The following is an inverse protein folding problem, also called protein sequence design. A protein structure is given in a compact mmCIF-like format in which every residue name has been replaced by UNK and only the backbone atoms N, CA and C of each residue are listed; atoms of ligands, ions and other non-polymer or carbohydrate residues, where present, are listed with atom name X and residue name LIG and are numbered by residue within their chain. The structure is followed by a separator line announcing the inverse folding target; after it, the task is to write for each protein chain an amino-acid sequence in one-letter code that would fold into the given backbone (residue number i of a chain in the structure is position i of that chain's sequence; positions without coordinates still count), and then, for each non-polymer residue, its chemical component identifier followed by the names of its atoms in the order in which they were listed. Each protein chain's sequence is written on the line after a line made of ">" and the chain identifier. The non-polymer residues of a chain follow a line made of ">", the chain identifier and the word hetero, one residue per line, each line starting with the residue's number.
data_IF_174987876299
#
_entry.id   IF_174987876299
#
_cell.length_a   1.000
_cell.length_b   1.000
_cell.length_c   1.000
_cell.angle_alpha   90.00
_cell.angle_beta   90.00
_cell.angle_gamma   90.00
#
_symmetry.space_group_name_H-M   'P 1'
#
loop_
_entity.id
_entity.type
_entity.pdbx_description
1 polymer ?
#
# COMPACT_ATOMS: atom_id res chain seq x y z
N UNK A 1 -3.79 11.04 44.31
CA UNK A 1 -3.85 11.03 42.99
C UNK A 1 -2.94 10.06 42.59
N UNK A 2 -3.43 8.94 42.14
CA UNK A 2 -2.57 8.17 41.26
C UNK A 2 -1.74 8.51 40.06
N UNK A 3 -0.37 8.09 39.55
CA UNK A 3 0.23 8.97 38.41
C UNK A 3 0.25 7.29 37.87
N UNK A 4 0.60 7.69 36.72
CA UNK A 4 1.00 6.78 35.48
C UNK A 4 2.11 5.70 35.73
N UNK A 5 3.38 6.53 36.08
CA UNK A 5 4.42 5.72 36.06
C UNK A 5 4.27 4.87 37.83
N UNK A 6 3.19 5.19 38.98
CA UNK A 6 3.05 4.19 40.14
C UNK A 6 2.11 3.15 39.41
N UNK A 7 0.98 3.55 38.60
CA UNK A 7 0.25 2.44 37.63
C UNK A 7 0.75 1.23 37.56
N UNK A 8 1.94 1.78 36.13
CA UNK A 8 2.64 1.01 35.58
C UNK A 8 3.57 0.07 36.36
N UNK A 9 4.22 0.33 37.71
CA UNK A 9 4.61 -0.50 38.33
C UNK A 9 3.39 -1.20 39.47
N UNK A 10 2.72 -0.97 39.89
CA UNK A 10 2.16 -2.09 39.96
C UNK A 10 1.45 -2.94 38.98
N UNK A 11 1.22 -2.34 37.85
CA UNK A 11 0.76 -3.61 36.56
C UNK A 11 1.61 -4.73 36.68
N UNK A 12 3.05 -4.24 36.89
CA UNK A 12 4.25 -5.29 36.70
C UNK A 12 4.33 -5.95 37.69
N UNK A 13 4.34 -5.59 39.13
CA UNK A 13 4.37 -6.10 40.28
C UNK A 13 3.17 -7.36 40.30
N UNK A 14 1.50 -7.15 39.71
CA UNK A 14 0.81 -8.09 39.56
C UNK A 14 0.73 -8.82 38.66
N UNK A 15 2.25 -8.67 37.65
CA UNK A 15 1.86 -9.49 36.32
C UNK A 15 0.89 -9.42 35.48
N UNK A 16 0.32 -8.17 35.16
CA UNK A 16 -0.25 -7.82 34.13
C UNK A 16 -0.18 -8.20 32.63
N UNK A 17 -0.37 -8.65 31.95
CA UNK A 17 -0.24 -8.14 30.57
C UNK A 17 -0.76 -7.02 29.59
N UNK A 18 -0.74 -6.10 30.57
CA UNK A 18 -1.46 -4.79 29.79
C UNK A 18 -0.11 -3.89 30.44
N UNK A 19 0.93 -3.10 29.39
CA UNK A 19 1.49 -2.10 29.37
C UNK A 19 1.52 -0.61 29.17
N UNK A 20 1.46 -0.04 30.34
CA UNK A 20 1.32 1.68 30.06
C UNK A 20 2.58 1.98 29.05
N UNK A 21 2.58 2.87 28.43
CA UNK A 21 3.77 3.53 27.68
C UNK A 21 4.10 4.50 27.21
N UNK A 22 4.69 5.18 27.59
CA UNK A 22 4.80 6.81 27.21
C UNK A 22 5.42 6.35 25.82
N UNK A 23 4.55 7.43 24.97
CA UNK A 23 5.07 7.49 23.47
C UNK A 23 5.35 8.92 23.21
N UNK A 24 6.80 9.62 22.28
CA UNK A 24 6.35 10.31 21.62
C UNK A 24 5.79 10.78 20.52
N UNK A 25 4.73 11.45 20.65
CA UNK A 25 3.21 11.33 19.68
C UNK A 25 3.23 12.78 19.35
N UNK A 26 3.37 13.40 18.30
CA UNK A 26 2.70 14.70 17.65
C UNK A 26 1.14 14.88 18.27
N UNK A 27 0.59 15.42 18.60
CA UNK A 27 -1.02 15.38 18.46
C UNK A 27 -1.29 16.75 17.90
N UNK A 28 -2.69 16.87 17.54
CA UNK A 28 -3.21 18.27 16.66
C UNK A 28 -3.23 19.35 17.77
N UNK A 29 -2.91 20.64 17.00
CA UNK A 29 -2.69 21.45 17.94
C UNK A 29 -4.16 21.54 18.77
N UNK A 30 -5.34 21.62 18.50
CA UNK A 30 -6.44 21.54 18.83
C UNK A 30 -6.32 20.59 20.02
N UNK A 31 -5.66 19.67 20.85
CA UNK A 31 -4.98 19.03 21.71
C UNK A 31 -4.52 18.71 22.73
N UNK A 32 -4.88 18.84 23.92
CA UNK A 32 -3.54 18.63 24.85
C UNK A 32 -3.51 17.62 25.84
N UNK A 33 -2.02 17.53 26.16
CA UNK A 33 -1.97 15.79 26.91
C UNK A 33 -2.07 16.82 28.13
N UNK A 34 -3.30 15.87 29.18
CA UNK A 34 -3.60 16.01 30.84
C UNK A 34 -3.07 14.57 31.35
N UNK A 35 -2.47 14.81 32.40
CA UNK A 35 -2.22 14.23 33.05
C UNK A 35 -3.46 13.37 33.77
N UNK A 36 -3.34 12.22 35.12
CA UNK A 36 -4.24 12.07 35.79
C UNK A 36 -4.55 12.52 36.62
N UNK A 37 -3.49 13.43 37.52
CA UNK A 37 -3.46 14.90 38.01
C UNK A 37 -3.84 16.06 37.86
N UNK A 38 -3.97 16.38 36.07
CA UNK A 38 -4.67 17.40 35.34
C UNK A 38 -3.75 18.54 35.26
N UNK A 39 -2.37 18.25 35.07
CA UNK A 39 -1.56 18.92 34.61
C UNK A 39 -1.53 18.85 33.12
N UNK A 40 -1.32 20.20 32.88
CA UNK A 40 -1.39 20.36 31.42
C UNK A 40 -0.18 20.27 30.50
N UNK A 41 -0.25 19.88 28.96
CA UNK A 41 0.97 20.54 28.38
C UNK A 41 1.94 19.58 28.33
N UNK A 42 1.56 18.18 28.76
CA UNK A 42 2.54 16.43 29.14
C UNK A 42 3.38 16.26 27.39
N UNK A 43 4.38 16.11 27.59
CA UNK A 43 5.43 15.83 26.66
C UNK A 43 4.83 14.36 26.00
N UNK A 44 4.54 13.57 26.56
CA UNK A 44 4.35 12.18 25.99
C UNK A 44 3.17 11.80 25.83
N UNK A 45 2.53 10.56 25.04
CA UNK A 45 1.01 10.12 25.06
C UNK A 45 1.69 8.95 25.63
N UNK A 46 0.31 8.93 26.88
CA UNK A 46 0.06 7.46 27.02
C UNK A 46 -0.43 6.70 26.26
N UNK A 47 -0.23 5.15 26.01
CA UNK A 47 -0.87 4.61 25.25
C UNK A 47 -0.21 2.89 26.28
N UNK A 48 -2.28 2.05 25.82
CA UNK A 48 -1.81 0.74 26.58
C UNK A 48 -1.53 -0.55 25.04
N UNK A 49 -0.48 -1.19 25.84
CA UNK A 49 -0.19 -2.18 25.24
C UNK A 49 -0.58 -3.35 25.56
N UNK A 50 -0.40 -5.15 24.70
CA UNK A 50 -0.14 -6.05 25.55
C UNK A 50 0.58 -6.95 25.65
N UNK A 51 2.34 -6.18 25.28
CA UNK A 51 3.43 -6.30 25.09
C UNK A 51 4.51 -5.46 25.98
N UNK A 52 5.64 -5.76 26.04
CA UNK A 52 6.53 -5.23 26.48
C UNK A 52 7.36 -4.68 25.34
N UNK A 53 7.64 -5.64 23.78
CA UNK A 53 7.92 -4.91 22.83
C UNK A 53 6.95 -4.12 21.94
N UNK A 54 7.89 -3.40 21.27
CA UNK A 54 6.91 -2.73 19.56
C UNK A 54 6.23 -4.33 18.39
N UNK A 55 5.40 -4.17 18.89
CA UNK A 55 4.29 -5.21 17.90
C UNK A 55 4.66 -4.57 16.00
N UNK A 56 4.45 -3.64 15.68
CA UNK A 56 4.59 -2.91 14.69
C UNK A 56 5.85 -2.29 14.98
N UNK A 57 6.38 -2.02 13.02
CA UNK A 57 7.64 -1.62 12.86
C UNK A 57 7.72 0.16 13.00
N UNK A 58 6.56 1.16 13.14
CA UNK A 58 6.52 2.01 12.98
C UNK A 58 6.95 2.42 14.57
N UNK A 59 6.06 1.65 15.26
CA UNK A 59 6.43 1.93 16.78
C UNK A 59 8.02 1.69 17.17
N UNK A 60 8.89 0.84 16.56
CA UNK A 60 10.84 0.59 16.99
C UNK A 60 10.93 1.94 17.44
N UNK A 61 10.62 3.15 16.92
CA UNK A 61 11.43 4.26 16.76
C UNK A 61 10.83 5.39 17.62
N UNK A 62 9.63 4.84 18.19
CA UNK A 62 9.28 5.39 19.23
C UNK A 62 9.06 5.00 20.66
N UNK A 63 9.60 3.92 20.55
CA UNK A 63 9.12 2.87 21.94
C UNK A 63 10.49 3.21 23.11
N UNK A 64 10.17 3.20 23.61
CA UNK A 64 10.84 3.24 25.26
C UNK A 64 11.94 2.39 25.18
N UNK A 65 13.89 2.12 25.72
CA UNK A 65 14.20 1.84 25.50
C UNK A 65 14.10 0.38 26.79
N UNK A 66 14.09 1.09 27.68
CA UNK A 66 14.03 0.24 29.25
C UNK A 66 12.87 0.72 29.90
N UNK A 67 12.40 -0.37 30.76
CA UNK A 67 11.51 0.11 31.47
C UNK A 67 11.54 0.77 32.58
N UNK A 68 12.78 1.74 33.09
CA UNK A 68 13.35 3.31 33.58
C UNK A 68 12.40 4.31 32.65
N UNK A 69 12.99 4.41 31.17
CA UNK A 69 13.07 5.08 30.83
C UNK A 69 11.25 5.05 30.60
N UNK A 70 10.80 4.19 30.40
CA UNK A 70 9.07 4.44 30.10
C UNK A 70 8.64 4.66 31.47
N UNK A 71 8.97 4.58 32.99
CA UNK A 71 8.49 5.00 33.97
C UNK A 71 8.48 6.79 34.39
N UNK A 72 9.91 7.10 33.10
CA UNK A 72 10.19 8.31 33.30
C UNK A 72 9.53 9.00 32.38
N UNK A 73 9.12 8.48 31.33
CA UNK A 73 8.19 8.86 30.54
C UNK A 73 6.81 8.86 30.72
N UNK A 74 6.01 8.04 31.32
CA UNK A 74 5.06 8.14 32.49
C UNK A 74 4.73 9.21 32.87
N UNK A 75 5.82 9.88 33.37
CA UNK A 75 5.51 10.73 34.79
C UNK A 75 5.26 12.23 33.84
N UNK A 76 5.63 12.15 32.87
CA UNK A 76 4.87 13.36 32.06
C UNK A 76 4.47 12.70 31.08
N UNK A 77 3.41 11.85 30.76
CA UNK A 77 2.66 11.70 30.32
C UNK A 77 1.06 11.92 30.38
N UNK A 78 0.54 12.16 29.15
CA UNK A 78 -0.99 12.22 29.27
C UNK A 78 -2.09 11.80 28.36
N UNK A 79 -3.17 11.84 28.58
CA UNK A 79 -4.42 11.35 27.91
C UNK A 79 -4.25 12.86 26.55
N UNK A 80 -4.68 12.83 25.31
CA UNK A 80 -5.06 13.78 24.43
C UNK A 80 -6.46 14.22 24.85
N UNK A 81 -6.74 15.35 25.21
CA UNK A 81 -7.86 16.16 25.40
C UNK A 81 -8.27 17.26 24.39
N UNK A 82 -9.03 16.86 23.46
CA UNK A 82 -9.96 17.93 22.32
C UNK A 82 -10.07 19.48 23.42
N UNK A 83 -9.27 20.26 23.56
CA UNK A 83 -9.48 21.96 24.01
C UNK A 83 -10.65 23.04 23.40
N UNK A 84 -11.34 22.05 22.70
CA UNK A 84 -12.35 22.44 22.17
C UNK A 84 -12.47 24.07 21.30
N UNK A 85 -10.73 24.31 21.38
CA UNK A 85 -10.42 25.28 20.22
C UNK A 85 -10.55 25.11 19.03
N UNK A 86 -11.47 26.01 17.97
CA UNK A 86 -11.29 25.21 16.48
C UNK A 86 -9.49 25.90 16.08
N UNK A 87 -8.84 25.25 15.52
CA UNK A 87 -7.98 26.18 14.44
C UNK A 87 -8.45 26.57 13.54
N UNK A 88 -8.24 27.91 12.63
CA UNK A 88 -8.45 27.94 11.43
C UNK A 88 -7.85 27.71 10.23
N UNK A 89 -8.86 26.98 9.50
CA UNK A 89 -7.60 26.92 8.31
C UNK A 89 -7.02 27.42 7.42
N UNK A 90 -7.52 29.37 7.36
CA UNK A 90 -7.14 30.53 6.88
C UNK A 90 -5.82 30.55 7.08
N UNK A 91 -5.77 30.99 8.08
CA UNK A 91 -4.16 31.77 9.33
C UNK A 91 -3.63 30.43 10.26
N UNK A 92 -4.15 29.37 10.51
CA UNK A 92 -3.39 28.51 11.16
C UNK A 92 -3.78 28.77 13.50
N UNK A 93 -4.07 30.21 13.34
CA UNK A 93 -4.20 30.21 14.21
C UNK A 93 -5.48 29.52 15.51
N UNK A 94 -5.25 29.60 16.60
CA UNK A 94 -6.43 28.90 17.35
C UNK A 94 -7.15 30.14 18.34
N UNK A 95 -8.81 30.01 18.29
CA UNK A 95 -9.61 30.33 18.93
C UNK A 95 -11.13 31.28 17.62
N UNK A 96 -10.75 31.19 16.64
CA UNK A 96 -11.22 30.82 15.70
C UNK A 96 -11.55 29.84 14.14
N UNK A 97 -12.35 29.94 13.63
CA UNK A 97 -13.17 29.42 12.59
C UNK A 97 -12.70 29.94 11.30
N UNK A 98 -12.65 29.65 9.90
CA UNK A 98 -12.35 29.98 8.97
C UNK A 98 -13.13 31.06 8.63
N UNK A 99 -14.23 31.18 8.90
CA UNK A 99 -15.27 31.96 8.97
C UNK A 99 -15.56 33.19 9.62
N UNK A 100 -14.95 33.21 10.79
CA UNK A 100 -14.82 34.63 11.99
C UNK A 100 -12.71 35.31 11.59
N UNK A 101 -11.85 34.38 10.49
CA UNK A 101 -11.19 34.68 10.41
C UNK A 101 -10.72 36.21 10.25
N UNK A 102 -10.17 36.72 10.76
CA UNK A 102 -9.45 38.14 10.69
C UNK A 102 -8.75 38.43 9.10
N UNK A 103 -7.95 37.50 8.57
CA UNK A 103 -6.73 37.33 8.21
C UNK A 103 -7.58 37.38 6.64
N UNK A 104 -7.10 37.94 5.90
CA UNK A 104 -7.68 37.48 4.27
C UNK A 104 -7.57 36.35 3.57
N UNK A 105 -8.83 36.17 2.86
CA UNK A 105 -8.45 34.54 2.57
C UNK A 105 -7.52 33.93 1.88
N UNK A 106 -6.70 33.12 1.77
CA UNK A 106 -6.14 32.79 1.00
C UNK A 106 -6.96 31.72 0.12
N UNK A 107 -6.21 31.68 -1.13
CA UNK A 107 -6.91 31.16 -2.37
C UNK A 107 -6.31 30.06 -2.35
N UNK A 108 -6.80 29.01 -1.77
CA UNK A 108 -6.61 27.88 -2.13
C UNK A 108 -7.00 27.40 -3.22
N UNK A 109 -5.73 26.67 -4.08
CA UNK A 109 -6.34 26.36 -5.39
C UNK A 109 -7.09 25.12 -5.27
N UNK A 110 -8.17 24.90 -5.89
CA UNK A 110 -9.41 24.35 -5.76
C UNK A 110 -9.05 22.75 -6.73
N UNK A 111 -8.34 21.72 -6.04
CA UNK A 111 -7.59 20.75 -6.48
C UNK A 111 -9.07 20.04 -7.85
N UNK A 112 -8.80 20.51 -8.75
CA UNK A 112 -9.64 20.08 -10.25
C UNK A 112 -9.82 18.61 -10.21
N UNK A 113 -11.19 18.12 -10.09
CA UNK A 113 -11.84 16.84 -9.96
C UNK A 113 -11.49 16.37 -11.15
N UNK A 114 -10.70 15.43 -11.41
CA UNK A 114 -11.00 14.76 -12.72
C UNK A 114 -11.91 13.59 -12.76
N UNK A 115 -13.06 13.25 -13.48
CA UNK A 115 -13.98 11.88 -13.43
C UNK A 115 -13.29 10.74 -14.12
N UNK A 116 -13.28 9.94 -12.57
CA UNK A 116 -12.49 8.01 -13.11
C UNK A 116 -13.15 7.67 -14.07
N UNK A 117 -14.36 7.84 -14.79
CA UNK A 117 -14.93 7.24 -16.05
C UNK A 117 -14.72 7.75 -17.12
N UNK A 118 -14.56 9.27 -17.41
CA UNK A 118 -14.02 9.74 -18.12
C UNK A 118 -12.87 10.65 -18.45
N UNK A 119 -12.66 10.76 -17.91
CA UNK A 119 -11.38 11.75 -17.38
C UNK A 119 -11.47 13.36 -17.54
N UNK A 120 -12.93 13.84 -17.83
CA UNK A 120 -13.64 15.28 -17.83
C UNK A 120 -13.12 15.40 -16.62
N UNK A 121 -13.07 16.73 -16.33
CA UNK A 121 -13.08 17.89 -15.15
C UNK A 121 -14.04 18.24 -14.70
N UNK A 122 -13.99 19.28 -13.29
CA UNK A 122 -15.31 19.41 -12.83
C UNK A 122 -16.49 18.72 -12.75
N UNK A 123 -16.68 17.21 -12.58
CA UNK A 123 -17.28 16.53 -11.87
C UNK A 123 -16.76 14.78 -11.70
N UNK A 124 -17.81 14.31 -10.83
CA UNK A 124 -17.26 12.93 -10.19
C UNK A 124 -18.10 12.12 -10.90
N UNK A 125 -17.35 10.53 -10.78
CA UNK A 125 -18.01 9.51 -11.44
C UNK A 125 -19.54 9.44 -11.70
N UNK A 126 -19.92 9.66 -10.22
CA UNK A 126 -21.66 9.49 -9.99
C UNK A 126 -22.15 10.39 -10.69
N UNK A 127 -21.64 11.67 -11.31
CA UNK A 127 -22.56 12.82 -12.22
C UNK A 127 -21.97 12.59 -13.14
N UNK A 128 -21.27 11.72 -13.68
CA UNK A 128 -20.63 11.40 -15.26
C UNK A 128 -21.91 11.17 -16.39
N UNK A 129 -22.41 12.34 -17.37
CA UNK A 129 -23.56 12.07 -17.98
C UNK A 129 -22.62 11.04 -19.37
N UNK A 130 -21.58 9.91 -19.19
CA UNK A 130 -21.33 9.27 -20.22
C UNK A 130 -21.32 7.45 -19.71
N UNK A 131 -21.64 6.95 -20.68
CA UNK A 131 -22.00 5.56 -20.06
C UNK A 131 -20.94 5.13 -19.01
N UNK A 132 -21.24 4.19 -17.83
CA UNK A 132 -19.86 3.90 -17.16
C UNK A 132 -19.07 2.65 -17.67
N UNK A 133 -17.68 2.85 -17.78
CA UNK A 133 -16.81 2.11 -18.50
C UNK A 133 -16.54 0.82 -16.92
N UNK A 134 -17.14 -0.17 -17.01
CA UNK A 134 -16.64 -1.13 -16.20
C UNK A 134 -15.09 -1.27 -15.98
N UNK A 135 -14.41 -1.43 -15.02
CA UNK A 135 -12.99 -1.71 -15.03
C UNK A 135 -12.86 -3.14 -14.98
N UNK A 136 -13.75 -3.89 -14.56
CA UNK A 136 -13.79 -5.46 -14.27
C UNK A 136 -13.93 -6.13 -16.22
N UNK A 137 -14.58 -5.01 -17.09
CA UNK A 137 -14.34 -6.01 -18.24
C UNK A 137 -13.37 -6.07 -18.97
N UNK A 138 -13.54 -7.27 -19.76
CA UNK A 138 -12.28 -7.24 -20.90
C UNK A 138 -11.91 -6.43 -21.65
N UNK A 139 -10.52 -6.09 -21.06
CA UNK A 139 -10.39 -4.91 -22.07
C UNK A 139 -10.04 -5.38 -23.56
N UNK A 140 -10.38 -6.46 -24.26
CA UNK A 140 -10.29 -7.08 -25.75
C UNK A 140 -11.55 -7.10 -26.02
N UNK A 141 -12.80 -7.65 -25.55
CA UNK A 141 -14.01 -6.95 -26.02
C UNK A 141 -14.96 -6.63 -25.21
N UNK A 142 -14.51 -5.65 -24.38
CA UNK A 142 -15.48 -4.91 -23.53
C UNK A 142 -16.68 -5.62 -22.60
N UNK A 143 -16.25 -7.45 -22.91
CA UNK A 143 -17.47 -7.74 -21.99
C UNK A 143 -16.88 -8.02 -20.36
N UNK A 144 -18.07 -7.79 -19.58
CA UNK A 144 -17.89 -8.06 -18.02
C UNK A 144 -17.42 -9.98 -17.78
N UNK A 145 -16.28 -10.67 -16.88
CA UNK A 145 -16.40 -11.80 -16.32
C UNK A 145 -15.27 -12.16 -17.00
N UNK A 146 -14.75 -11.97 -17.24
CA UNK A 146 -13.10 -12.32 -17.47
C UNK A 146 -12.37 -11.08 -17.98
N UNK A 147 -11.06 -11.68 -18.03
CA UNK A 147 -9.87 -10.70 -18.03
C UNK A 147 -9.33 -10.99 -19.89
N UNK A 148 -8.54 -10.01 -20.44
CA UNK A 148 -8.00 -10.43 -21.64
C UNK A 148 -7.27 -11.60 -21.50
N UNK A 149 -6.52 -11.90 -21.05
CA UNK A 149 -6.24 -13.49 -20.97
C UNK A 149 -7.27 -14.74 -20.92
N UNK A 150 -8.55 -14.40 -20.98
CA UNK A 150 -9.09 -15.57 -20.94
C UNK A 150 -10.22 -15.28 -22.00
N UNK A 151 -10.28 -14.06 -23.11
CA UNK A 151 -10.68 -13.69 -23.56
C UNK A 151 -10.93 -14.34 -25.05
N UNK A 152 -12.14 -15.31 -25.63
CA UNK A 152 -12.22 -16.06 -26.30
C UNK A 152 -12.34 -15.54 -27.64
N UNK A 153 -12.81 -13.99 -27.73
CA UNK A 153 -12.52 -13.12 -29.06
C UNK A 153 -11.37 -12.47 -29.75
N UNK A 154 -10.92 -12.59 -30.46
CA UNK A 154 -9.81 -12.43 -31.20
C UNK A 154 -9.18 -11.44 -30.46
N UNK A 155 -7.78 -10.59 -30.04
CA UNK A 155 -7.30 -9.92 -29.97
C UNK A 155 -7.45 -9.04 -31.15
N UNK A 156 -8.11 -7.83 -30.76
CA UNK A 156 -8.57 -7.01 -31.97
C UNK A 156 -7.41 -5.56 -31.17
N UNK A 157 -7.01 -4.84 -32.18
CA UNK A 157 -5.98 -3.69 -31.61
C UNK A 157 -6.45 -2.46 -32.13
N UNK A 158 -8.08 -2.65 -32.50
CA UNK A 158 -8.67 -1.38 -32.28
C UNK A 158 -9.12 -0.94 -31.18
N UNK A 159 -8.46 0.38 -31.04
CA UNK A 159 -7.99 1.39 -29.39
C UNK A 159 -7.08 1.47 -28.92
N UNK A 160 -5.75 0.87 -29.54
CA UNK A 160 -4.52 0.84 -28.52
C UNK A 160 -3.70 1.99 -29.38
N UNK A 161 -3.24 2.57 -29.03
CA UNK A 161 -2.53 4.26 -29.91
C UNK A 161 -1.58 3.73 -30.44
N UNK A 162 -1.17 2.55 -30.39
CA UNK A 162 0.12 1.96 -30.90
C UNK A 162 -1.09 0.52 -32.02
N UNK A 163 -1.54 0.85 -32.96
CA UNK A 163 -2.15 0.20 -33.51
C UNK A 163 -1.94 -1.34 -34.55
N UNK A 164 -0.97 -2.25 -34.01
CA UNK A 164 -0.10 -3.25 -34.31
C UNK A 164 0.27 -3.82 -33.25
N UNK A 165 0.25 -5.29 -33.02
CA UNK A 165 0.71 -5.96 -32.23
C UNK A 165 2.33 -5.90 -32.70
N UNK A 166 3.29 -6.22 -31.39
CA UNK A 166 4.72 -6.39 -31.34
C UNK A 166 5.00 -7.64 -32.43
N UNK A 167 4.11 -8.38 -32.96
CA UNK A 167 4.30 -9.78 -33.93
C UNK A 167 4.27 -8.85 -35.22
N UNK A 168 3.64 -7.82 -35.41
CA UNK A 168 3.26 -7.35 -37.11
C UNK A 168 4.09 -5.85 -36.82
N UNK A 169 5.10 -5.37 -35.94
CA UNK A 169 5.94 -4.27 -36.37
C UNK A 169 6.82 -4.25 -36.99
N UNK A 170 6.60 -3.65 -38.02
CA UNK A 170 7.67 -3.24 -39.47
C UNK A 170 8.66 -2.93 -39.19
N UNK A 171 9.12 -1.95 -37.88
CA UNK A 171 10.22 -2.09 -37.22
C UNK A 171 10.85 -2.82 -36.50
N UNK A 172 10.87 -4.33 -36.73
CA UNK A 172 11.53 -5.64 -36.06
C UNK A 172 11.20 -5.83 -35.13
N UNK A 173 9.66 -6.61 -34.69
CA UNK A 173 9.22 -7.35 -33.85
C UNK A 173 10.16 -8.53 -33.77
N UNK A 174 11.23 -8.49 -33.16
CA UNK A 174 12.03 -9.41 -33.40
C UNK A 174 11.15 -10.94 -33.55
N UNK A 175 11.70 -11.36 -34.68
CA UNK A 175 11.70 -12.93 -34.83
C UNK A 175 12.16 -13.53 -33.61
N UNK A 176 11.16 -14.85 -33.01
CA UNK A 176 11.75 -15.24 -31.82
C UNK A 176 12.77 -16.24 -32.36
N UNK A 177 13.88 -15.65 -32.76
CA UNK A 177 14.97 -16.68 -33.36
C UNK A 177 15.30 -17.03 -31.99
N UNK A 178 15.42 -18.26 -31.50
CA UNK A 178 15.96 -18.62 -30.65
C UNK A 178 17.59 -18.50 -30.09
N UNK A 179 17.80 -17.43 -28.77
CA UNK A 179 19.04 -16.79 -28.67
C UNK A 179 20.52 -17.36 -28.54
N UNK A 180 19.85 -18.70 -27.89
CA UNK A 180 20.93 -19.88 -28.27
C UNK A 180 21.62 -20.26 -29.27
N UNK A 181 21.01 -20.50 -30.16
CA UNK A 181 21.26 -21.01 -31.50
C UNK A 181 20.88 -20.32 -32.96
N UNK A 182 19.88 -19.19 -32.69
CA UNK A 182 19.99 -18.43 -33.70
C UNK A 182 18.70 -18.62 -34.58
N UNK A 183 17.77 -20.09 -34.68
CA UNK A 183 16.85 -20.88 -35.61
C UNK A 183 15.44 -20.39 -34.78
N UNK A 184 14.97 -19.96 -35.81
CA UNK A 184 13.55 -19.49 -35.40
C UNK A 184 12.46 -20.59 -35.10
N UNK A 185 11.71 -19.97 -34.60
CA UNK A 185 10.45 -21.56 -34.12
C UNK A 185 10.56 -22.22 -32.77
N UNK A 186 11.31 -21.74 -32.26
CA UNK A 186 11.46 -22.09 -30.28
C UNK A 186 12.12 -21.17 -29.58
N UNK A 187 11.64 -21.08 -28.66
CA UNK A 187 12.56 -20.33 -27.40
C UNK A 187 13.68 -21.27 -26.90
N UNK A 188 14.41 -20.17 -26.42
CA UNK A 188 16.28 -20.98 -25.54
C UNK A 188 15.88 -21.71 -24.73
N UNK A 189 14.55 -22.10 -23.90
CA UNK A 189 14.21 -22.91 -22.76
C UNK A 189 14.17 -24.38 -23.63
N UNK A 190 13.87 -24.18 -25.07
CA UNK A 190 13.12 -25.14 -26.09
C UNK A 190 14.06 -25.36 -26.98
N UNK A 191 15.28 -24.93 -26.85
CA UNK A 191 16.25 -25.25 -27.48
C UNK A 191 17.16 -26.81 -27.16
N UNK A 192 17.30 -27.66 -28.27
CA UNK A 192 17.65 -29.43 -28.41
C UNK A 192 19.25 -29.20 -28.66
N UNK A 193 19.85 -27.95 -29.48
CA UNK A 193 21.47 -27.76 -28.94
C UNK A 193 21.89 -27.31 -28.04
N UNK A 194 23.15 -27.66 -27.68
CA UNK A 194 23.77 -27.44 -26.63
C UNK A 194 24.40 -25.56 -26.65
N UNK A 195 24.65 -25.55 -24.55
CA UNK A 195 24.09 -23.94 -24.65
C UNK A 195 25.49 -23.24 -25.14
N UNK A 196 25.71 -22.57 -26.26
CA UNK A 196 26.76 -21.94 -26.77
C UNK A 196 27.20 -20.65 -25.88
N UNK A 197 28.48 -21.15 -25.28
CA UNK A 197 28.89 -19.94 -24.58
C UNK A 197 29.13 -18.75 -24.88
N UNK A 198 29.47 -18.72 -26.05
CA UNK A 198 30.35 -17.89 -26.99
C UNK A 198 29.19 -16.63 -27.53
N UNK A 199 27.78 -16.98 -27.67
CA UNK A 199 26.59 -16.12 -27.35
C UNK A 199 26.36 -15.37 -26.43
N UNK A 200 26.91 -15.96 -25.38
CA UNK A 200 26.46 -15.74 -23.78
C UNK A 200 27.11 -14.60 -22.94
N UNK A 201 26.35 -13.25 -23.21
CA UNK A 201 27.06 -11.86 -23.28
C UNK A 201 26.62 -11.43 -21.42
N UNK A 202 28.18 -11.66 -20.90
CA UNK A 202 27.39 -10.89 -19.49
C UNK A 202 27.29 -9.44 -19.43
N UNK A 203 26.44 -8.72 -18.76
CA UNK A 203 26.30 -7.73 -18.71
C UNK A 203 27.00 -6.92 -17.72
N UNK A 204 27.55 -8.04 -16.94
CA UNK A 204 28.43 -7.66 -15.56
C UNK A 204 29.98 -7.01 -15.52
N UNK A 205 30.17 -7.32 -17.23
CA UNK A 205 31.91 -7.45 -17.44
C UNK A 205 31.80 -6.49 -18.30
N UNK A 206 33.07 -5.47 -18.83
CA UNK A 206 33.00 -4.08 -19.15
C UNK A 206 34.11 -3.90 -19.41
N UNK A 207 35.13 -4.51 -18.97
CA UNK A 207 36.93 -4.76 -19.68
C UNK A 207 37.53 -4.96 -20.98
N UNK A 208 37.05 -6.55 -20.99
CA UNK A 208 37.72 -7.15 -22.09
C UNK A 208 36.64 -7.98 -22.62
N UNK A 209 36.44 -7.83 -23.96
CA UNK A 209 35.76 -8.46 -25.29
C UNK A 209 35.44 -10.04 -24.52
N UNK A 210 36.62 -10.79 -24.14
CA UNK A 210 36.73 -12.42 -23.70
C UNK A 210 36.27 -12.37 -22.43
N UNK A 211 36.11 -11.22 -21.44
CA UNK A 211 35.40 -11.39 -20.05
C UNK A 211 33.89 -10.83 -19.91
N UNK A 212 33.29 -10.90 -21.40
CA UNK A 212 32.01 -10.53 -21.28
C UNK A 212 31.23 -11.72 -22.17
N UNK A 213 31.90 -12.63 -23.14
CA UNK A 213 31.44 -13.93 -23.62
C UNK A 213 31.92 -15.07 -22.68
N UNK A 214 31.16 -16.42 -22.66
CA UNK A 214 31.32 -17.44 -22.28
C UNK A 214 31.61 -17.71 -21.04
N UNK A 215 29.80 -16.49 -20.00
CA UNK A 215 29.58 -16.89 -18.71
C UNK A 215 28.16 -16.39 -18.93
N UNK A 216 27.33 -17.05 -18.12
CA UNK A 216 26.07 -16.47 -17.51
C UNK A 216 26.36 -14.96 -16.42
N UNK A 217 25.41 -14.11 -16.46
CA UNK A 217 25.69 -13.23 -15.18
C UNK A 217 25.61 -13.79 -13.96
N UNK A 218 25.26 -14.89 -13.96
CA UNK A 218 25.18 -15.67 -12.39
C UNK A 218 26.32 -16.19 -11.96
N UNK A 219 26.80 -16.92 -13.16
CA UNK A 219 28.57 -17.47 -12.73
C UNK A 219 29.69 -16.74 -13.00
N UNK A 220 29.16 -15.19 -13.02
CA UNK A 220 30.30 -13.94 -12.70
C UNK A 220 30.97 -13.79 -11.42
N UNK A 221 32.23 -14.53 -11.97
CA UNK A 221 32.73 -14.03 -10.44
C UNK A 221 33.13 -12.92 -10.05
N UNK A 222 33.00 -11.92 -10.80
CA UNK A 222 33.24 -10.05 -10.63
C UNK A 222 32.01 -9.80 -9.72
N UNK A 223 32.20 -9.31 -8.65
CA UNK A 223 31.45 -8.57 -7.59
C UNK A 223 30.40 -7.54 -8.59
N UNK A 224 29.10 -7.63 -8.65
CA UNK A 224 28.02 -6.46 -9.37
C UNK A 224 28.00 -5.10 -9.13
N UNK A 225 28.44 -4.75 -9.40
CA UNK A 225 28.39 -3.25 -9.48
C UNK A 225 26.97 -2.52 -9.72
N UNK A 226 26.64 -2.12 -8.24
CA UNK A 226 25.22 -1.52 -7.70
C UNK A 226 25.06 -0.28 -8.36
N UNK A 227 25.93 0.75 -8.75
CA UNK A 227 25.85 1.93 -8.88
C UNK A 227 25.42 1.99 -10.72
N UNK A 228 25.47 0.94 -10.97
CA UNK A 228 25.01 0.82 -12.92
C UNK A 228 23.61 -0.08 -13.06
N UNK A 229 23.21 -0.24 -11.37
CA UNK A 229 22.09 -1.10 -11.59
C UNK A 229 20.88 -0.03 -11.83
N UNK A 230 19.88 0.23 -12.58
CA UNK A 230 18.67 0.56 -12.84
C UNK A 230 17.62 0.57 -12.33
N UNK A 231 16.82 0.94 -11.19
CA UNK A 231 15.91 0.24 -10.60
C UNK A 231 14.59 0.38 -11.71
N UNK A 232 14.01 -0.75 -11.74
CA UNK A 232 12.17 -0.65 -12.72
C UNK A 232 11.50 0.42 -12.43
N UNK A 233 11.61 -0.02 -10.96
CA UNK A 233 10.19 0.78 -9.72
C UNK A 233 10.87 2.43 -9.93
N UNK A 234 11.79 2.73 -9.66
CA UNK A 234 11.83 4.55 -9.58
C UNK A 234 12.30 5.28 -10.29
N UNK A 235 13.45 4.24 -11.25
CA UNK A 235 14.25 4.35 -12.21
C UNK A 235 15.51 4.92 -11.49
N UNK A 236 15.79 5.29 -10.41
CA UNK A 236 16.81 5.43 -9.97
C UNK A 236 18.29 4.19 -9.92
N UNK A 237 19.59 4.95 -10.32
CA UNK A 237 20.24 4.01 -9.81
C UNK A 237 20.95 3.22 -8.41
N UNK A 238 21.74 2.17 -8.48
CA UNK A 238 22.26 1.85 -7.35
C UNK A 238 21.54 0.90 -6.61
N UNK A 239 20.27 0.66 -7.07
CA UNK A 239 19.40 -0.68 -6.42
C UNK A 239 18.32 -1.25 -7.34
N UNK A 240 17.77 -2.38 -7.35
CA UNK A 240 17.17 -3.31 -7.80
C UNK A 240 15.52 -3.13 -6.95
N UNK A 241 14.02 -3.17 -7.88
CA UNK A 241 12.96 -3.25 -7.20
C UNK A 241 12.81 -3.92 -5.78
N UNK A 242 13.53 -4.88 -5.69
CA UNK A 242 13.32 -5.36 -4.05
C UNK A 242 13.71 -4.25 -3.01
N UNK A 243 14.81 -3.65 -3.46
CA UNK A 243 15.69 -2.84 -2.24
C UNK A 243 15.48 -1.23 -2.74
N UNK A 244 13.64 -0.83 -3.46
CA UNK A 244 13.73 0.20 -3.91
C UNK A 244 12.68 1.12 -2.44
N UNK A 245 13.68 2.02 -2.13
CA UNK A 245 13.16 2.61 -0.78
C UNK A 245 11.14 3.64 -1.10
N UNK A 246 11.23 3.28 -2.20
CA UNK A 246 10.07 3.96 -3.27
C UNK A 246 8.94 3.19 -3.02
N UNK A 247 7.72 3.44 -3.00
CA UNK A 247 6.35 2.66 -3.22
C UNK A 247 5.98 1.99 -4.78
N UNK A 248 5.40 1.10 -5.05
CA UNK A 248 5.65 0.37 -6.13
C UNK A 248 4.70 1.32 -7.10
N UNK A 249 5.06 2.54 -7.93
CA UNK A 249 3.97 3.40 -8.45
C UNK A 249 3.87 2.57 -10.00
N UNK A 250 2.73 1.95 -9.82
CA UNK A 250 2.31 1.52 -11.41
C UNK A 250 1.45 0.67 -11.42
N UNK A 251 0.40 0.74 -12.50
CA UNK A 251 -0.88 -0.47 -13.53
C UNK A 251 -0.01 -1.81 -13.79
N UNK A 252 1.33 -2.14 -13.45
CA UNK A 252 1.99 -3.36 -13.72
C UNK A 252 1.92 -4.39 -12.08
N UNK A 253 1.11 -4.67 -11.37
CA UNK A 253 1.36 -5.59 -10.62
C UNK A 253 0.55 -6.51 -11.47
N UNK A 254 1.30 -7.03 -12.04
CA UNK A 254 0.70 -8.38 -12.73
C UNK A 254 2.59 -9.43 -12.46
N UNK A 255 2.06 -10.71 -11.48
CA UNK A 255 2.85 -11.43 -11.37
C UNK A 255 4.03 -11.84 -11.68
N UNK A 256 4.72 -11.75 -9.81
CA UNK A 256 6.15 -12.51 -9.97
C UNK A 256 6.50 -13.36 -8.23
N UNK A 257 4.71 -13.70 -7.89
CA UNK A 257 4.84 -14.71 -7.64
C UNK A 257 5.27 -16.15 -7.64
N UNK A 258 6.64 -16.35 -7.49
CA UNK A 258 7.74 -18.02 -7.75
C UNK A 258 7.48 -18.60 -6.48
N UNK A 259 6.28 -19.42 -6.02
CA UNK A 259 6.65 -20.22 -5.13
C UNK A 259 6.90 -21.47 -5.64
N UNK A 260 8.17 -21.58 -4.63
CA UNK A 260 9.09 -22.72 -4.67
C UNK A 260 9.29 -23.01 -2.78
N UNK A 261 8.25 -24.07 -2.72
CA UNK A 261 9.57 -24.79 -1.48
C UNK A 261 8.64 -24.72 -0.08
N UNK A 262 7.46 -25.12 0.26
CA UNK A 262 6.85 -25.73 1.15
C UNK A 262 7.15 -27.95 1.10
N UNK A 263 8.07 -28.08 1.64
CA UNK A 263 8.43 -29.40 1.98
C UNK A 263 8.37 -29.72 3.50
N UNK A 264 7.06 -30.52 3.53
CA UNK A 264 6.59 -32.04 4.23
C UNK A 264 6.47 -31.61 5.92
N UNK A 265 5.56 -32.02 6.43
CA UNK A 265 5.01 -33.05 6.66
C UNK A 265 3.61 -33.16 8.14
N UNK A 266 2.96 -34.46 8.29
CA UNK A 266 1.68 -35.08 7.56
C UNK A 266 0.33 -34.56 8.36
N UNK A 267 -0.56 -34.99 8.20
CA UNK A 267 -1.73 -35.69 8.41
C UNK A 267 -2.88 -35.00 9.67
N UNK A 268 -3.71 -34.39 9.21
CA UNK A 268 -5.28 -35.21 9.99
C UNK A 268 -6.41 -34.66 8.93
N UNK A 269 -7.25 -35.96 8.59
CA UNK A 269 -7.80 -35.91 7.81
C UNK A 269 -9.10 -34.71 7.64
N UNK A 270 -9.50 -34.80 6.29
CA UNK A 270 -10.85 -34.38 6.04
C UNK A 270 -11.92 -34.85 7.05
N UNK A 271 -12.73 -34.36 7.60
CA UNK A 271 -14.46 -34.15 7.62
C UNK A 271 -14.56 -33.36 7.69
N UNK A 272 -15.74 -32.94 6.28
CA UNK A 272 -16.28 -32.17 5.81
C UNK A 272 -17.84 -31.58 6.21
N UNK A 273 -18.17 -30.91 6.06
CA UNK A 273 -19.53 -30.20 6.64
C UNK A 273 -19.84 -28.78 6.31
N UNK A 274 -20.49 -29.03 4.66
CA UNK A 274 -21.50 -28.20 4.56
C UNK A 274 -22.48 -27.51 4.77
N UNK A 275 -22.59 -26.36 5.27
CA UNK A 275 -23.51 -25.54 5.86
C UNK A 275 -24.30 -24.97 4.92
N UNK A 276 -25.55 -24.97 4.33
CA UNK A 276 -25.82 -23.84 3.32
C UNK A 276 -26.74 -23.46 4.11
N UNK A 277 -26.60 -21.81 3.72
CA UNK A 277 -27.41 -20.53 4.42
C UNK A 277 -28.88 -20.95 4.20
N UNK A 278 -29.59 -21.37 4.85
CA UNK A 278 -31.16 -21.48 4.32
C UNK A 278 -31.28 -21.20 6.30
N UNK A 279 -32.24 -19.72 6.14
CA UNK A 279 -32.99 -19.13 7.36
C UNK A 279 -33.54 -17.83 7.55
N UNK A 280 -34.78 -18.35 7.18
CA UNK A 280 -35.69 -17.31 7.95
C UNK A 280 -35.26 -16.76 8.47
N UNK A 281 -35.66 -14.99 9.22
CA UNK A 281 -35.23 -15.14 10.43
C UNK A 281 -36.95 -14.79 10.53
N UNK A 282 -37.08 -15.27 12.24
CA UNK A 282 -38.46 -15.18 13.01
C UNK A 282 -38.41 -13.52 13.47
N UNK A 283 -40.02 -13.21 13.23
CA UNK A 283 -40.54 -11.62 13.84
C UNK A 283 -40.08 -11.81 15.51
N UNK A 284 -39.21 -10.20 15.84
CA UNK A 284 -39.15 -10.54 17.04
C UNK A 284 -38.04 -9.15 17.39
N UNK A 285 -37.64 -8.08 16.93
CA UNK A 285 -36.37 -7.54 17.05
C UNK A 285 -36.74 -6.04 17.07
N UNK A 286 -36.27 -5.19 18.57
CA UNK A 286 -36.62 -3.77 18.77
C UNK A 286 -36.17 -2.82 17.73
N UNK A 287 -37.41 -1.46 17.67
CA UNK A 287 -37.09 -0.42 16.61
C UNK A 287 -36.07 0.62 16.51
N UNK A 288 -34.99 0.21 17.08
CA UNK A 288 -33.89 1.14 16.49
C UNK A 288 -32.95 0.72 16.21
N UNK A 289 -32.84 -0.31 15.14
CA UNK A 289 -32.15 -0.51 13.91
C UNK A 289 -32.36 -0.29 12.62
N UNK A 290 -33.21 0.85 12.51
CA UNK A 290 -34.10 1.02 10.98
C UNK A 290 -34.02 2.42 10.95
N UNK A 291 -32.96 3.34 10.44
CA UNK A 291 -33.64 4.82 9.87
C UNK A 291 -32.26 4.81 9.23
N UNK A 292 -32.62 4.65 7.70
CA UNK A 292 -32.51 4.96 6.37
C UNK A 292 -33.27 5.78 5.77
N UNK A 293 -33.08 6.60 5.30
CA UNK A 293 -33.60 7.70 4.35
C UNK A 293 -35.12 8.16 4.76
N UNK A 294 -35.16 9.86 4.69
CA UNK A 294 -36.21 10.71 5.26
C UNK A 294 -35.66 12.10 4.71
N UNK A 295 -36.29 12.75 3.66
CA UNK A 295 -35.80 14.05 3.02
C UNK A 295 -36.51 15.43 3.94
N UNK A 296 -36.37 16.02 4.08
CA UNK A 296 -37.17 17.06 5.01
C UNK A 296 -37.45 18.05 3.66
N UNK A 297 -38.92 18.31 3.95
CA UNK A 297 -39.83 19.00 3.28
C UNK A 297 -40.43 20.41 4.37
N UNK A 298 -39.89 21.52 4.62
CA UNK A 298 -40.14 22.10 6.03
C UNK A 298 -41.76 23.01 5.65
N UNK A 299 -42.66 22.77 5.97
CA UNK A 299 -44.09 23.33 5.86
C UNK A 299 -43.70 24.75 6.87
N UNK A 300 -44.31 25.75 5.58
CA UNK A 300 -44.56 27.41 5.92
C UNK A 300 -45.71 27.29 7.04
N UNK A 301 -45.45 28.47 8.12
CA UNK A 301 -46.53 29.13 8.77
C UNK A 301 -47.35 28.08 9.93
#
# INVERSE_FOLDING_TARGET
>A
MATFDEIERKMREENFKVYLIGLDKEIADCHTLINLQGKLNCKFVVGYYFGDKPQRPNLKERWPQSSEENLKRLADAGIPLDRQIPKCVNCGQMGHGSRACPDERSVVEKVEVKCVNCNGMGHRARDCTEKRIDKFSCRNCGQPGHRSSDCTEPRSAEGVEFGHFAKDCPQGGGSRACRNCGEEGHISKECDKPRNLDTVTCRNCEEAFFAVVGHYSRDCTKKKDWTKVQCNNCKEMGHTVRRCPKPVEGENAGDGFGDYGFGNNPGYDDMGGSRKDDGAFPEGTPSWMNAGDGGTTVPTW
#
